data_IF_578603815384
#
_entry.id   IF_578603815384
#
_cell.length_a   1.000
_cell.length_b   1.000
_cell.length_c   1.000
_cell.angle_alpha   90.00
_cell.angle_beta   90.00
_cell.angle_gamma   90.00
#
_symmetry.space_group_name_H-M   'P 1'
#
loop_
_entity.id
_entity.type
_entity.pdbx_description
1 polymer ?
#
# COMPACT_ATOMS: atom_id res chain seq x y z
N UNK A 1 9.00 -25.81 12.01
CA UNK A 1 9.02 -24.95 11.09
C UNK A 1 8.33 -23.73 11.38
N UNK A 2 8.47 -22.98 12.49
CA UNK A 2 7.79 -21.81 12.63
C UNK A 2 8.83 -21.22 13.46
N UNK A 3 9.93 -20.31 12.84
CA UNK A 3 10.85 -19.72 13.40
C UNK A 3 11.65 -19.15 12.19
N UNK A 4 11.31 -18.81 10.98
CA UNK A 4 11.58 -17.58 10.12
C UNK A 4 10.18 -16.75 10.20
N UNK A 5 9.93 -15.44 10.59
CA UNK A 5 9.02 -14.51 10.19
C UNK A 5 8.97 -13.73 11.06
N UNK A 6 9.92 -13.31 12.51
CA UNK A 6 9.54 -11.99 13.49
C UNK A 6 10.31 -10.90 12.83
N UNK A 7 11.37 -11.45 12.45
CA UNK A 7 12.34 -9.96 11.91
C UNK A 7 12.01 -9.56 10.54
N UNK A 8 11.22 -10.58 9.46
CA UNK A 8 10.87 -10.05 8.08
C UNK A 8 9.73 -9.18 8.18
N UNK A 9 8.87 -9.39 8.62
CA UNK A 9 7.49 -8.54 8.55
C UNK A 9 7.60 -7.33 9.46
N UNK A 10 8.88 -7.38 10.22
CA UNK A 10 8.90 -5.97 11.07
C UNK A 10 9.23 -4.92 10.11
N UNK A 11 9.90 -5.14 9.05
CA UNK A 11 10.32 -4.11 7.83
C UNK A 11 9.26 -3.68 7.01
N UNK A 12 8.36 -4.76 6.18
CA UNK A 12 7.65 -4.53 5.39
C UNK A 12 6.16 -3.44 5.86
N UNK A 13 5.81 -3.47 7.50
CA UNK A 13 5.01 -2.67 8.07
C UNK A 13 5.61 -1.32 8.61
N UNK A 14 7.12 -0.86 8.30
CA UNK A 14 7.43 0.35 8.94
C UNK A 14 6.43 1.60 7.91
N UNK A 15 6.43 2.67 8.56
CA UNK A 15 5.70 3.72 7.66
C UNK A 15 6.65 4.38 6.71
N UNK A 16 7.79 4.49 6.55
CA UNK A 16 8.57 4.28 5.77
C UNK A 16 8.41 3.01 4.18
N UNK A 17 8.40 1.99 4.34
CA UNK A 17 8.70 0.78 3.92
C UNK A 17 7.22 0.78 3.13
N UNK A 18 5.61 1.30 3.72
CA UNK A 18 4.65 1.28 3.16
C UNK A 18 4.68 2.36 1.92
N UNK A 19 5.11 3.47 2.67
CA UNK A 19 5.55 5.08 1.56
C UNK A 19 6.02 4.61 0.52
N UNK A 20 6.75 4.06 0.95
CA UNK A 20 8.09 3.28 -0.79
C UNK A 20 7.48 2.23 -1.53
N UNK A 21 6.34 1.19 -0.64
CA UNK A 21 6.09 0.04 -1.49
C UNK A 21 5.11 0.90 -2.42
N UNK A 22 4.07 1.45 -1.63
CA UNK A 22 2.79 2.27 -2.73
C UNK A 22 3.15 3.81 -3.02
N UNK A 23 4.09 3.69 -3.66
CA UNK A 23 4.83 5.48 -4.07
C UNK A 23 3.74 6.39 -3.59
N UNK A 24 3.68 6.68 -2.27
CA UNK A 24 2.77 7.67 -1.48
C UNK A 24 3.12 8.75 -2.14
N UNK A 25 4.36 9.63 -2.02
CA UNK A 25 4.63 11.13 -2.74
C UNK A 25 3.97 11.51 -3.73
N UNK A 26 3.04 11.16 -3.59
CA UNK A 26 2.74 11.70 -5.26
C UNK A 26 0.85 12.22 -4.91
N UNK A 27 0.90 13.36 -6.02
CA UNK A 27 -0.59 14.03 -5.76
C UNK A 27 -1.97 13.40 -6.29
N UNK A 28 -2.00 12.18 -5.74
CA UNK A 28 -3.10 10.98 -6.22
C UNK A 28 -4.37 11.22 -4.90
N UNK A 29 -4.29 12.16 -4.22
CA UNK A 29 -5.21 12.14 -3.41
C UNK A 29 -6.51 12.84 -3.30
N UNK A 30 -6.76 13.36 -4.63
CA UNK A 30 -8.18 14.14 -4.70
C UNK A 30 -9.12 13.42 -5.68
N UNK A 31 -8.68 12.10 -5.80
CA UNK A 31 -9.83 11.11 -6.81
C UNK A 31 -10.37 10.40 -5.61
N UNK A 32 -10.08 10.84 -3.88
CA UNK A 32 -10.59 9.70 -3.32
C UNK A 32 -11.34 10.58 -1.81
N UNK A 33 -10.98 11.72 -2.36
CA UNK A 33 -11.75 12.68 -1.65
C UNK A 33 -13.34 12.84 -1.60
N UNK A 34 -13.81 12.12 -3.01
CA UNK A 34 -15.54 11.77 -2.85
C UNK A 34 -15.58 10.50 -3.37
N UNK A 35 -16.55 9.51 -2.58
CA UNK A 35 -16.76 8.65 -3.03
C UNK A 35 -16.33 7.39 -2.12
N UNK A 36 -15.47 7.52 -1.71
CA UNK A 36 -14.54 6.62 -0.68
C UNK A 36 -13.04 6.40 -1.38
N UNK A 37 -11.93 5.59 -0.49
CA UNK A 37 -10.71 5.50 -0.71
C UNK A 37 -10.65 4.11 -1.13
N UNK A 38 -11.83 3.53 -0.98
CA UNK A 38 -11.15 1.48 -1.32
C UNK A 38 -12.45 1.48 -2.09
N UNK A 39 -11.77 -0.20 -2.86
CA UNK A 39 -13.23 -0.74 -4.01
C UNK A 39 -13.38 0.11 -4.96
N UNK A 40 -12.08 0.50 -5.46
CA UNK A 40 -12.11 1.81 -6.74
C UNK A 40 -10.71 1.21 -7.81
N UNK A 41 -11.08 0.04 -8.14
CA UNK A 41 -9.79 -0.30 -8.88
C UNK A 41 -9.88 -0.09 -10.21
N UNK A 42 -10.57 0.72 -10.75
CA UNK A 42 -10.27 1.96 -12.11
C UNK A 42 -9.71 3.18 -11.74
N UNK A 43 -9.53 3.33 -10.77
CA UNK A 43 -8.68 4.75 -10.08
C UNK A 43 -7.40 4.68 -10.40
N UNK A 44 -6.44 3.43 -10.40
CA UNK A 44 -5.11 3.35 -10.67
C UNK A 44 -4.50 3.58 -9.30
N UNK A 45 -5.03 3.35 -7.78
CA UNK A 45 -4.63 3.56 -7.07
C UNK A 45 -3.60 2.59 -6.54
N UNK A 46 -2.42 2.28 -6.08
CA UNK A 46 -1.27 1.49 -5.81
C UNK A 46 -1.42 0.39 -4.86
N UNK A 47 -2.81 1.27 -3.69
CA UNK A 47 -3.45 0.12 -2.59
C UNK A 47 -4.31 -0.77 -3.28
N UNK A 48 -5.57 -0.62 -4.43
CA UNK A 48 -5.87 -1.07 -4.82
C UNK A 48 -5.27 -3.07 -5.88
N UNK A 49 -3.93 -2.29 -6.05
CA UNK A 49 -3.48 -3.49 -7.12
C UNK A 49 -3.45 -4.84 -6.26
N UNK A 50 -3.56 -5.92 -6.58
CA UNK A 50 -4.01 -7.27 -5.77
C UNK A 50 -2.65 -7.99 -6.39
N UNK A 51 -1.65 -7.29 -7.04
CA UNK A 51 -0.28 -8.03 -7.43
C UNK A 51 0.77 -7.96 -6.45
N UNK A 52 1.62 -8.56 -5.83
CA UNK A 52 2.91 -8.04 -5.04
C UNK A 52 3.82 -7.88 -5.62
N UNK A 53 4.13 -6.11 -5.67
CA UNK A 53 5.61 -6.39 -6.28
C UNK A 53 6.43 -6.97 -5.34
#
# INVERSE_FOLDING_TARGET
>A
YLERGQHDLAQGSRPGAIIERLDLRRAIYRQTATYGHFGRPERDLPWERTEAA
#
